data_IF_206111252412
#
_entry.id   IF_206111252412
#
_cell.length_a   1.000
_cell.length_b   1.000
_cell.length_c   1.000
_cell.angle_alpha   90.00
_cell.angle_beta   90.00
_cell.angle_gamma   90.00
#
_symmetry.space_group_name_H-M   'P 1'
#
loop_
_entity.id
_entity.type
_entity.pdbx_description
1 polymer ?
#
# COMPACT_ATOMS: atom_id res chain seq x y z
N UNK A 1 14.25 18.45 -0.18
CA UNK A 1 15.24 18.00 0.94
C UNK A 1 15.43 16.61 1.30
N UNK A 2 17.16 16.64 1.07
CA UNK A 2 17.92 15.50 0.96
C UNK A 2 18.99 14.70 2.35
N UNK A 3 17.76 14.98 3.47
CA UNK A 3 18.69 14.23 4.51
C UNK A 3 18.97 12.87 4.31
N UNK A 4 20.38 12.65 4.39
CA UNK A 4 20.80 11.18 4.35
C UNK A 4 20.14 10.11 5.53
N UNK A 5 19.55 10.86 6.48
CA UNK A 5 18.45 9.97 7.77
C UNK A 5 17.14 9.80 7.41
N UNK A 6 16.78 10.43 6.30
CA UNK A 6 15.49 10.28 6.10
C UNK A 6 14.86 8.88 5.66
N UNK A 7 14.01 8.53 6.53
CA UNK A 7 13.56 6.75 6.60
C UNK A 7 12.30 6.73 6.05
N UNK A 8 12.29 5.28 5.45
CA UNK A 8 11.29 5.35 4.38
C UNK A 8 10.26 4.99 5.06
N UNK A 9 9.05 4.92 3.85
CA UNK A 9 7.81 4.89 4.64
C UNK A 9 7.71 3.41 4.96
N UNK A 10 6.21 2.97 6.30
CA UNK A 10 6.13 1.93 6.41
C UNK A 10 4.98 1.42 5.96
N UNK A 11 3.64 2.20 5.25
CA UNK A 11 2.91 1.93 4.52
C UNK A 11 3.27 1.63 3.22
N UNK A 12 3.31 0.41 2.74
CA UNK A 12 3.61 -0.47 1.38
C UNK A 12 2.43 -0.95 0.74
N UNK A 13 1.32 -0.74 0.70
CA UNK A 13 -0.03 -0.65 0.35
C UNK A 13 -0.58 0.50 0.02
N UNK A 14 -1.74 0.46 -1.06
CA UNK A 14 -2.81 1.56 -1.00
C UNK A 14 -4.00 1.34 -1.97
N UNK A 15 -5.18 1.58 -1.35
CA UNK A 15 -6.34 1.32 -2.00
C UNK A 15 -6.60 1.96 -3.34
N UNK A 16 -6.92 1.33 -4.14
CA UNK A 16 -7.82 2.16 -6.03
C UNK A 16 -8.90 0.83 -6.23
N UNK A 17 -9.61 2.00 -6.35
CA UNK A 17 -11.04 1.39 -6.81
C UNK A 17 -11.42 -0.26 -6.11
N UNK A 18 -11.42 0.30 -4.73
CA UNK A 18 -11.31 -0.75 -3.91
C UNK A 18 -10.78 -1.68 -3.92
N UNK A 19 -9.88 -2.23 -4.61
CA UNK A 19 -8.39 -3.30 -4.69
C UNK A 19 -7.34 -2.70 -4.04
N UNK A 20 -6.45 -3.83 -3.06
CA UNK A 20 -5.30 -2.89 -2.35
C UNK A 20 -4.20 -3.64 -3.74
N UNK A 21 -3.47 -2.77 -3.64
CA UNK A 21 -2.04 -2.39 -4.69
C UNK A 21 -0.80 -2.15 -3.49
N UNK A 22 0.42 -3.01 -3.93
CA UNK A 22 1.91 -2.42 -3.38
C UNK A 22 2.35 -1.22 -4.37
N UNK A 23 2.66 -0.27 -3.38
CA UNK A 23 2.74 0.86 -4.15
C UNK A 23 4.08 1.03 -4.43
N UNK A 24 4.26 1.66 -5.70
CA UNK A 24 5.24 1.79 -7.19
C UNK A 24 6.68 2.20 -6.12
N UNK A 25 7.43 1.39 -5.75
CA UNK A 25 8.66 1.74 -5.03
C UNK A 25 9.99 1.79 -6.42
N UNK A 26 9.40 1.36 -7.49
CA UNK A 26 10.84 1.29 -8.57
C UNK A 26 10.88 2.02 -9.48
N UNK A 27 9.78 3.42 -9.26
CA UNK A 27 9.76 4.47 -10.09
C UNK A 27 10.77 5.50 -8.93
N UNK A 28 12.05 6.04 -9.23
CA UNK A 28 12.73 6.98 -8.58
C UNK A 28 13.17 7.96 -9.28
N UNK A 29 13.80 9.00 -8.67
CA UNK A 29 14.21 10.29 -9.12
C UNK A 29 15.55 9.99 -9.83
N UNK A 30 16.07 11.30 -10.63
CA UNK A 30 17.62 10.82 -11.19
C UNK A 30 18.48 11.27 -10.45
N UNK A 31 18.25 11.39 -8.79
CA UNK A 31 19.58 10.99 -7.95
C UNK A 31 19.45 9.44 -7.30
N UNK A 32 20.33 9.92 -6.27
CA UNK A 32 19.95 8.49 -5.10
C UNK A 32 19.15 8.46 -4.32
N UNK A 33 18.51 9.47 -4.23
CA UNK A 33 17.35 9.84 -3.43
C UNK A 33 15.92 11.04 -3.58
N UNK A 34 14.96 11.06 -3.60
CA UNK A 34 13.66 11.74 -3.79
C UNK A 34 14.08 13.11 -3.48
N UNK A 35 13.94 13.94 -4.67
CA UNK A 35 14.40 15.63 -3.97
C UNK A 35 13.14 16.18 -2.99
N UNK A 36 11.84 15.69 -3.45
CA UNK A 36 10.33 15.95 -3.02
C UNK A 36 10.62 15.26 -0.97
N UNK A 37 10.28 13.86 -1.19
CA UNK A 37 10.59 13.09 0.20
C UNK A 37 11.33 13.29 0.77
N UNK A 38 12.89 13.04 -0.01
CA UNK A 38 14.13 12.62 0.35
C UNK A 38 14.93 11.35 0.55
N UNK A 39 13.32 10.18 0.43
CA UNK A 39 13.75 8.85 0.76
C UNK A 39 14.79 8.51 -0.66
N UNK A 40 15.78 7.21 -0.32
CA UNK A 40 16.17 6.57 -1.19
C UNK A 40 15.61 5.91 -2.04
N UNK A 41 15.47 6.32 -3.34
CA UNK A 41 15.28 5.52 -4.69
C UNK A 41 15.43 3.88 -4.66
N UNK A 42 13.80 3.18 -4.80
CA UNK A 42 14.46 1.53 -4.87
C UNK A 42 14.20 0.84 -3.94
N UNK A 43 13.57 -0.24 -4.10
CA UNK A 43 13.21 -1.41 -3.09
C UNK A 43 14.20 -1.55 -2.32
N UNK A 44 13.63 -1.32 -0.52
CA UNK A 44 12.68 -1.66 -0.33
C UNK A 44 12.15 -0.55 0.09
N UNK A 45 12.48 0.78 -0.08
CA UNK A 45 11.79 1.98 -0.07
C UNK A 45 10.81 2.65 -0.11
N UNK A 46 9.93 2.90 0.82
CA UNK A 46 8.55 3.67 0.03
C UNK A 46 8.57 5.34 0.26
N UNK A 47 7.73 5.36 -0.80
CA UNK A 47 7.58 6.94 -0.68
C UNK A 47 6.79 7.34 0.76
N UNK A 48 6.30 8.81 1.20
CA UNK A 48 5.94 9.02 2.16
C UNK A 48 4.08 9.37 1.10
N UNK A 49 2.95 9.13 1.54
CA UNK A 49 2.08 9.17 0.69
C UNK A 49 1.91 10.91 0.99
N UNK A 50 1.36 11.10 -0.63
CA UNK A 50 1.87 12.74 -0.83
C UNK A 50 2.89 13.02 -1.41
N UNK A 51 3.70 11.91 -1.69
CA UNK A 51 4.97 12.73 -2.46
C UNK A 51 4.63 12.51 -4.02
N UNK A 52 5.08 13.93 -4.52
CA UNK A 52 4.60 14.16 -5.65
C UNK A 52 5.46 12.95 -7.21
N UNK A 53 7.16 12.50 -6.16
CA UNK A 53 7.63 11.48 -7.40
C UNK A 53 6.64 10.31 -6.97
N UNK A 54 6.27 10.04 -6.41
CA UNK A 54 5.18 8.60 -6.20
C UNK A 54 4.26 8.27 -7.04
N UNK A 55 4.47 7.31 -7.86
CA UNK A 55 3.72 6.68 -9.39
C UNK A 55 2.25 6.00 -8.45
N UNK A 56 1.40 5.85 -9.30
CA UNK A 56 0.35 5.14 -9.32
C UNK A 56 0.48 4.04 -9.71
N UNK A 57 0.31 2.29 -8.80
CA UNK A 57 0.70 1.07 -9.42
C UNK A 57 -0.17 0.83 -9.90
N UNK A 58 -1.45 1.46 -10.81
CA UNK A 58 -2.24 1.08 -11.77
C UNK A 58 -1.72 1.98 -13.18
N UNK A 59 -2.11 3.39 -13.27
CA UNK A 59 -1.76 3.74 -14.25
C UNK A 59 -0.13 4.56 -14.60
N UNK A 60 0.77 4.33 -13.81
CA UNK A 60 1.79 4.63 -13.69
C UNK A 60 2.10 6.41 -13.36
N UNK A 61 1.11 7.59 -13.57
CA UNK A 61 0.64 8.64 -13.20
C UNK A 61 1.48 8.58 -12.16
N UNK A 62 1.24 10.22 -11.95
CA UNK A 62 1.83 10.43 -10.73
C UNK A 62 0.86 10.07 -9.43
N UNK A 63 0.91 9.78 -8.43
CA UNK A 63 -0.20 8.71 -7.54
C UNK A 63 -1.20 9.61 -6.81
N UNK A 64 -0.74 11.17 -6.15
CA UNK A 64 -1.57 12.18 -5.92
C UNK A 64 -2.83 12.85 -7.07
N UNK A 65 -2.34 13.13 -8.41
CA UNK A 65 -3.02 13.43 -9.38
C UNK A 65 -3.54 12.33 -10.61
N UNK A 66 -3.68 11.30 -10.37
CA UNK A 66 -4.22 10.15 -11.33
C UNK A 66 -5.36 10.42 -11.17
N UNK A 67 -6.14 9.88 -12.39
CA UNK A 67 -7.58 9.58 -12.45
C UNK A 67 -7.94 8.27 -12.02
N UNK A 68 -7.17 7.27 -11.56
CA UNK A 68 -7.30 6.53 -10.85
C UNK A 68 -8.12 6.37 -9.79
N UNK A 69 -9.16 5.92 -9.30
CA UNK A 69 -10.41 6.04 -8.13
C UNK A 69 -9.42 5.97 -6.75
N UNK A 70 -8.96 6.69 -6.23
CA UNK A 70 -8.02 6.42 -5.10
C UNK A 70 -9.08 6.75 -3.68
N UNK A 71 -9.14 5.22 -2.51
CA UNK A 71 -9.83 5.61 -1.43
C UNK A 71 -8.91 6.31 -0.42
N UNK A 72 -7.39 6.58 -0.66
CA UNK A 72 -6.94 7.61 0.05
C UNK A 72 -6.53 6.61 1.10
N UNK A 73 -6.80 5.39 1.35
CA UNK A 73 -6.57 4.35 1.89
C UNK A 73 -5.04 3.79 1.83
N UNK A 74 -4.06 3.82 2.89
CA UNK A 74 -2.69 3.30 2.97
C UNK A 74 -2.54 2.40 3.76
N UNK A 75 -1.96 1.37 3.60
CA UNK A 75 -1.77 -0.45 4.65
C UNK A 75 -0.22 -0.55 4.67
N UNK A 76 0.44 -1.05 5.58
CA UNK A 76 1.44 -1.38 5.92
C UNK A 76 1.31 -3.16 5.62
N UNK A 77 2.12 -3.38 5.65
CA UNK A 77 2.13 -5.30 5.49
C UNK A 77 1.95 -5.62 7.21
N UNK A 78 1.20 -6.67 7.03
CA UNK A 78 0.64 -7.22 8.43
C UNK A 78 -0.11 -6.40 9.70
N UNK A 79 -1.49 -6.84 9.70
CA UNK A 79 -1.93 -7.20 11.25
C UNK A 79 -2.27 -8.57 10.96
N UNK A 80 -1.53 -9.24 12.24
CA UNK A 80 -1.94 -10.00 13.01
C UNK A 80 -3.20 -10.54 13.42
N UNK A 81 -4.07 -11.73 13.43
CA UNK A 81 -5.00 -12.52 14.06
C UNK A 81 -4.90 -11.79 15.69
N UNK A 82 -6.10 -10.85 15.54
CA UNK A 82 -6.57 -10.42 17.31
C UNK A 82 -6.60 -11.39 17.53
N UNK A 83 -6.88 -12.37 17.71
CA UNK A 83 -7.22 -13.74 18.65
C UNK A 83 -5.97 -14.77 18.53
N UNK A 84 -4.96 -14.70 17.67
CA UNK A 84 -4.00 -15.75 17.78
C UNK A 84 -2.69 -15.53 17.44
N UNK A 85 -2.25 -14.17 16.70
CA UNK A 85 -1.17 -13.64 15.85
C UNK A 85 -0.48 -13.92 15.04
N UNK A 86 -1.25 -14.63 14.12
CA UNK A 86 -1.67 -15.28 12.81
C UNK A 86 -1.44 -15.00 11.60
N UNK A 87 -1.04 -14.94 10.89
CA UNK A 87 -1.15 -14.11 9.38
C UNK A 87 -2.60 -14.27 8.80
N UNK A 88 -2.93 -12.43 8.89
CA UNK A 88 -4.45 -12.37 7.96
C UNK A 88 -4.15 -12.99 6.38
N UNK A 89 -5.09 -13.47 5.91
CA UNK A 89 -5.15 -13.58 4.48
C UNK A 89 -6.24 -12.76 3.93
N UNK A 90 -5.97 -12.22 2.94
CA UNK A 90 -7.08 -11.77 1.58
C UNK A 90 -7.56 -13.03 0.71
N UNK A 91 -8.45 -13.13 0.87
CA UNK A 91 -8.98 -14.60 -0.13
C UNK A 91 -9.07 -13.96 -1.77
N UNK A 92 -8.56 -14.61 -2.61
CA UNK A 92 -8.91 -14.36 -4.12
C UNK A 92 -10.26 -13.92 -4.57
N UNK A 93 -10.32 -12.26 -4.96
CA UNK A 93 -11.60 -11.86 -5.32
C UNK A 93 -12.42 -12.22 -6.23
N UNK A 94 -13.53 -12.62 -4.84
CA UNK A 94 -14.88 -12.63 -4.85
C UNK A 94 -15.92 -12.35 -3.67
N UNK A 95 -14.92 -12.46 -2.56
CA UNK A 95 -15.46 -12.04 -1.06
C UNK A 95 -14.88 -11.45 -0.25
N UNK A 96 -15.01 -9.84 -0.25
CA UNK A 96 -13.74 -9.17 0.92
C UNK A 96 -13.72 -9.64 2.08
N UNK A 97 -13.82 -10.82 2.40
CA UNK A 97 -13.62 -10.55 4.00
C UNK A 97 -12.23 -11.28 4.37
N UNK A 98 -11.38 -10.73 4.93
CA UNK A 98 -10.41 -10.86 5.76
C UNK A 98 -10.31 -12.20 6.06
N UNK A 99 -9.86 -13.01 6.42
CA UNK A 99 -9.59 -14.59 7.53
C UNK A 99 -8.23 -14.57 8.08
N UNK A 100 -7.92 -15.15 8.98
CA UNK A 100 -7.19 -15.66 9.49
C UNK A 100 -6.83 -17.09 9.40
N UNK A 101 -5.81 -17.93 8.61
CA UNK A 101 -5.57 -18.83 8.70
C UNK A 101 -5.34 -20.11 9.87
N UNK A 102 -4.74 -19.16 11.07
CA UNK A 102 -4.21 -20.53 12.09
C UNK A 102 -5.92 -20.42 12.91
N UNK A 103 -6.50 -19.55 13.09
CA UNK A 103 -7.42 -19.12 13.92
C UNK A 103 -8.79 -19.28 13.71
N UNK A 104 -8.90 -18.84 12.58
CA UNK A 104 -10.33 -18.90 11.55
C UNK A 104 -10.94 -17.74 11.42
N UNK A 105 -10.60 -16.54 12.87
CA UNK A 105 -11.07 -15.26 13.02
C UNK A 105 -11.03 -14.20 11.39
N UNK A 106 -12.69 -14.10 11.17
CA UNK A 106 -12.89 -13.08 10.49
C UNK A 106 -12.68 -11.69 11.05
N UNK A 107 -11.40 -10.86 10.09
CA UNK A 107 -10.84 -9.80 10.64
C UNK A 107 -11.42 -8.68 10.21
N UNK A 108 -12.31 -8.24 8.83
CA UNK A 108 -13.52 -7.84 8.19
C UNK A 108 -14.27 -8.40 7.90
N UNK A 109 -15.58 -7.53 7.56
CA UNK A 109 -16.44 -8.19 6.54
C UNK A 109 -16.57 -6.97 5.87
N UNK A 110 -16.97 -6.97 4.44
CA UNK A 110 -17.26 -6.26 3.50
C UNK A 110 -18.26 -6.69 2.93
N UNK A 111 -19.47 -6.13 2.49
CA UNK A 111 -20.86 -6.47 2.38
C UNK A 111 -20.68 -7.90 0.90
N UNK A 112 -21.91 -8.76 0.81
CA UNK A 112 -22.16 -9.18 -0.59
C UNK A 112 -22.10 -8.55 -2.09
N UNK A 113 -21.36 -9.21 -2.99
CA UNK A 113 -21.90 -9.44 -4.11
C UNK A 113 -22.98 -10.38 -4.74
N UNK A 114 -23.78 -10.27 -5.07
CA UNK A 114 -24.93 -10.87 -5.29
C UNK A 114 -24.72 -10.85 -6.81
N UNK A 115 -24.15 -12.15 -7.61
CA UNK A 115 -25.12 -12.72 -8.35
C UNK A 115 -24.42 -13.76 -9.64
#
# INVERSE_FOLDING_TARGET
MTDSDTKSCTHQFVKINGKWYLRNNRYGDVNERCHDCGIANGFPNYHHPGCDMERCPVCEGQLISCDCDQDGVFAKEENPCPKCGGLIFLPNETHGTLFCRDCGTIVSEKAAVNK
#
